data_IF_874045624976
#
_entry.id   IF_874045624976
#
_cell.length_a   1.000
_cell.length_b   1.000
_cell.length_c   1.000
_cell.angle_alpha   90.00
_cell.angle_beta   90.00
_cell.angle_gamma   90.00
#
_symmetry.space_group_name_H-M   'P 1'
#
loop_
_entity.id
_entity.type
_entity.pdbx_description
1 polymer ?
#
# COMPACT_ATOMS: atom_id res chain seq x y z
N UNK A 1 10.74 -0.68 5.56
CA UNK A 1 9.67 -1.95 6.52
C UNK A 1 8.73 -2.87 6.00
N UNK A 2 7.72 -1.88 4.77
CA UNK A 2 7.11 -2.82 3.69
C UNK A 2 7.75 -3.67 3.10
N UNK A 3 8.90 -3.90 2.61
CA UNK A 3 9.38 -4.71 1.39
C UNK A 3 9.62 -5.63 2.07
N UNK A 4 9.83 -5.55 3.42
CA UNK A 4 10.27 -6.87 4.37
C UNK A 4 9.42 -7.83 4.36
N UNK A 5 7.98 -7.07 4.71
CA UNK A 5 6.52 -7.76 5.02
C UNK A 5 6.19 -8.42 3.99
N UNK A 6 6.44 -7.92 2.72
CA UNK A 6 6.39 -8.56 1.34
C UNK A 6 7.06 -9.55 0.78
N UNK A 7 7.68 -9.68 1.64
CA UNK A 7 9.08 -10.66 1.11
C UNK A 7 9.13 -11.38 2.05
N UNK A 8 8.15 -11.20 3.30
CA UNK A 8 8.12 -12.67 4.58
C UNK A 8 6.85 -12.96 4.68
N UNK A 9 6.38 -12.80 3.66
CA UNK A 9 4.99 -13.29 3.67
C UNK A 9 4.46 -14.64 4.34
N UNK A 10 5.55 -15.69 4.77
CA UNK A 10 5.46 -16.69 5.96
C UNK A 10 5.47 -16.23 7.15
N UNK A 11 5.33 -14.91 7.77
CA UNK A 11 5.13 -14.12 9.16
C UNK A 11 3.35 -13.75 9.11
N UNK A 12 2.62 -14.44 8.53
CA UNK A 12 0.84 -13.91 8.26
C UNK A 12 0.53 -13.20 9.58
N UNK A 13 0.75 -13.52 10.54
CA UNK A 13 0.16 -12.29 12.22
C UNK A 13 0.72 -11.04 11.23
N UNK A 14 1.93 -10.77 11.15
CA UNK A 14 2.61 -9.35 11.01
C UNK A 14 2.29 -8.99 10.12
N UNK A 15 1.86 -9.49 8.69
CA UNK A 15 1.17 -9.34 7.68
C UNK A 15 -0.24 -8.93 7.60
N UNK A 16 -1.12 -9.33 8.49
CA UNK A 16 -2.11 -9.28 8.98
C UNK A 16 -2.77 -8.25 9.74
N UNK A 17 -1.28 -7.79 10.72
CA UNK A 17 -1.37 -6.58 11.52
C UNK A 17 -1.10 -5.51 10.65
N UNK A 18 -0.04 -5.71 9.55
CA UNK A 18 0.19 -4.50 8.69
C UNK A 18 -1.00 -4.23 7.85
N UNK A 19 -1.84 -4.92 7.63
CA UNK A 19 -3.02 -4.81 6.27
C UNK A 19 -3.94 -4.10 6.90
N UNK A 20 -4.04 -4.78 8.31
CA UNK A 20 -5.55 -3.94 9.01
C UNK A 20 -4.99 -2.61 9.72
N UNK A 21 -3.88 -2.23 9.75
CA UNK A 21 -3.56 -0.58 10.17
C UNK A 21 -3.28 0.32 8.58
N UNK A 22 -3.13 -0.51 7.95
CA UNK A 22 -2.82 0.12 6.39
C UNK A 22 -4.36 0.50 6.25
N UNK A 23 -5.02 -0.36 6.49
CA UNK A 23 -6.98 -0.26 6.11
C UNK A 23 -7.57 0.65 6.82
N UNK A 24 -7.44 1.02 8.04
CA UNK A 24 -7.49 2.07 9.01
C UNK A 24 -7.04 3.35 8.81
N UNK A 25 -5.82 3.57 8.68
CA UNK A 25 -4.98 4.35 8.82
C UNK A 25 -4.23 4.57 7.07
N UNK A 26 -4.65 4.44 5.88
CA UNK A 26 -4.45 4.73 4.64
C UNK A 26 -3.35 5.67 4.55
N UNK A 27 -3.77 6.62 4.89
CA UNK A 27 -2.44 7.60 4.63
C UNK A 27 -0.99 7.42 5.26
N UNK A 28 -0.76 6.27 6.29
CA UNK A 28 0.60 6.00 6.68
C UNK A 28 1.26 5.29 5.48
N UNK A 29 0.52 4.93 4.66
CA UNK A 29 1.65 4.18 3.66
C UNK A 29 1.27 5.40 2.06
N UNK A 30 -0.02 6.10 1.74
CA UNK A 30 -0.12 6.38 0.81
C UNK A 30 0.57 7.92 0.97
N UNK A 31 0.90 8.74 2.13
CA UNK A 31 1.46 9.76 1.95
C UNK A 31 3.29 9.92 2.25
N UNK A 32 3.62 8.39 2.47
CA UNK A 32 4.84 8.13 2.53
C UNK A 32 5.50 8.27 1.75
N UNK A 33 6.67 8.53 1.71
CA UNK A 33 8.30 8.07 0.65
C UNK A 33 8.22 7.15 0.04
N UNK A 34 8.00 5.93 0.48
CA UNK A 34 8.16 4.80 0.22
C UNK A 34 7.18 4.06 -0.58
N UNK A 35 6.02 5.16 -0.57
CA UNK A 35 4.61 5.14 -1.32
C UNK A 35 5.15 4.56 -2.86
N UNK A 36 5.82 5.53 -3.77
CA UNK A 36 6.71 5.45 -4.87
C UNK A 36 7.10 4.67 -5.19
N UNK A 37 7.72 3.87 -4.43
CA UNK A 37 8.65 2.75 -4.77
C UNK A 37 8.56 1.32 -4.21
N UNK A 38 7.11 1.23 -4.03
CA UNK A 38 6.18 -0.01 -3.87
C UNK A 38 5.76 -0.88 -5.09
N UNK A 39 6.45 -1.89 -5.33
CA UNK A 39 5.62 -3.20 -6.39
C UNK A 39 4.53 -3.42 -6.04
N UNK A 40 3.81 -3.76 -7.85
CA UNK A 40 3.10 -3.71 -8.12
C UNK A 40 1.78 -4.60 -7.64
N UNK A 41 2.73 -5.55 -7.18
CA UNK A 41 2.26 -6.86 -6.03
C UNK A 41 1.79 -6.59 -4.42
N UNK A 42 2.26 -5.44 -4.61
CA UNK A 42 2.34 -5.28 -3.01
C UNK A 42 1.05 -4.17 -3.24
N UNK A 43 0.76 -3.34 -4.08
CA UNK A 43 -0.26 -2.57 -4.43
C UNK A 43 -1.47 -3.56 -4.93
N UNK A 44 -1.52 -4.16 -5.30
CA UNK A 44 -2.79 -4.81 -5.86
C UNK A 44 -2.98 -5.39 -4.37
N UNK A 45 -2.27 -6.15 -3.18
CA UNK A 45 -2.85 -6.48 -2.31
C UNK A 45 -3.62 -5.54 -1.32
N UNK A 46 -3.04 -4.33 -1.26
CA UNK A 46 -3.47 -2.96 -0.62
C UNK A 46 -4.73 -2.86 -1.31
N UNK A 47 -4.65 -2.85 -2.42
CA UNK A 47 -6.20 -2.18 -2.76
C UNK A 47 -6.82 -2.79 -3.20
N UNK A 48 -6.88 -4.63 -2.34
CA UNK A 48 -7.88 -5.54 -1.71
C UNK A 48 -8.51 -4.98 -0.43
N UNK A 49 -7.93 -4.64 -0.30
CA UNK A 49 -8.36 -4.15 1.44
C UNK A 49 -9.97 -3.85 1.15
N UNK A 50 -11.03 -4.10 1.36
CA UNK A 50 -12.65 -3.23 1.22
C UNK A 50 -12.32 -2.33 2.28
N UNK A 51 -11.96 -2.45 3.14
CA UNK A 51 -11.66 -1.58 4.48
C UNK A 51 -11.27 -0.47 4.43
N UNK A 52 -10.44 -0.34 3.41
CA UNK A 52 -9.50 1.04 3.44
C UNK A 52 -10.05 2.37 3.41
N UNK A 53 -9.72 3.24 4.62
CA UNK A 53 -10.53 4.45 5.06
C UNK A 53 -10.48 5.27 4.61
N UNK A 54 -10.44 5.17 2.90
CA UNK A 54 -9.80 6.50 2.12
C UNK A 54 -10.75 7.30 0.85
N UNK A 55 -11.32 8.33 0.75
CA UNK A 55 -12.12 8.41 -0.78
C UNK A 55 -11.02 7.84 -1.89
N UNK A 56 -11.85 6.90 -2.76
CA UNK A 56 -11.45 6.16 -4.14
C UNK A 56 -10.66 7.26 -4.89
N UNK A 57 -11.66 8.37 -5.05
CA UNK A 57 -10.90 9.65 -5.63
C UNK A 57 -9.68 10.52 -5.53
N UNK A 58 -8.98 9.75 -4.38
CA UNK A 58 -7.76 10.44 -3.44
C UNK A 58 -6.73 8.83 -3.71
N UNK A 59 -7.66 7.79 -3.90
CA UNK A 59 -6.69 6.68 -3.75
C UNK A 59 -6.07 6.82 -5.43
N UNK A 60 -7.08 7.03 -6.72
CA UNK A 60 -6.67 7.12 -7.87
C UNK A 60 -6.32 8.17 -8.08
N UNK A 61 -5.82 9.63 -7.50
CA UNK A 61 -4.83 10.56 -7.78
C UNK A 61 -3.85 9.93 -7.31
N UNK A 62 -2.93 9.28 -6.14
CA UNK A 62 -2.25 8.92 -5.99
C UNK A 62 -1.55 7.61 -6.60
N UNK A 63 -2.26 6.52 -7.08
CA UNK A 63 -1.98 5.94 -8.07
C UNK A 63 -1.62 5.98 -9.45
N UNK A 64 -2.18 7.15 -9.74
CA UNK A 64 -1.63 7.75 -11.04
C UNK A 64 -0.10 8.48 -10.59
N UNK A 65 0.03 9.32 -9.74
CA UNK A 65 1.58 9.76 -9.08
C UNK A 65 2.42 8.72 -9.00
N UNK A 66 2.21 7.70 -8.76
CA UNK A 66 2.77 6.43 -8.59
C UNK A 66 3.18 5.17 -9.83
N UNK A 67 2.34 5.39 -10.46
CA UNK A 67 2.65 5.11 -12.44
C UNK A 67 3.63 5.91 -12.64
N UNK A 68 3.57 7.24 -12.91
CA UNK A 68 4.66 8.33 -13.56
C UNK A 68 6.01 7.84 -12.56
N UNK A 69 5.72 7.73 -11.70
CA UNK A 69 7.14 7.89 -10.89
C UNK A 69 8.05 6.47 -11.11
N UNK A 70 6.84 5.56 -11.34
CA UNK A 70 7.44 3.85 -12.21
C UNK A 70 8.14 4.15 -13.50
N UNK A 71 7.96 4.86 -14.49
CA UNK A 71 7.80 4.98 -15.60
C UNK A 71 9.32 6.40 -16.08
N UNK A 72 9.42 6.45 -14.80
CA UNK A 72 10.36 7.76 -14.97
C UNK A 72 12.24 7.54 -14.71
#
# INVERSE_FOLDING_TARGET
>A
MLHFIISNIQFNELYEIYLETICKKPNLLFDSEEFHSLKEDALKIILKCDNLDMKECDIWKKLIKWGIAQNA
#
